data_IF_961279316489
#
_entry.id   IF_961279316489
#
_cell.length_a   1.000
_cell.length_b   1.000
_cell.length_c   1.000
_cell.angle_alpha   90.00
_cell.angle_beta   90.00
_cell.angle_gamma   90.00
#
_symmetry.space_group_name_H-M   'P 1'
#
loop_
_entity.id
_entity.type
_entity.pdbx_description
1 polymer ?
#
# COMPACT_ATOMS: atom_id res chain seq x y z
N UNK A 1 -12.35 -23.34 -8.97
CA UNK A 1 -11.57 -22.31 -8.31
C UNK A 1 -10.76 -21.12 -9.07
N UNK A 2 -9.94 -21.64 -10.66
CA UNK A 2 -9.82 -20.82 -11.08
C UNK A 2 -10.58 -19.70 -11.57
N UNK A 3 -11.89 -20.43 -12.44
CA UNK A 3 -12.90 -19.66 -12.97
C UNK A 3 -13.67 -18.17 -12.71
N UNK A 4 -13.55 -18.46 -10.76
CA UNK A 4 -14.32 -17.64 -9.63
C UNK A 4 -13.27 -16.44 -9.60
N UNK A 5 -11.99 -16.50 -9.83
CA UNK A 5 -10.82 -15.43 -9.90
C UNK A 5 -11.16 -14.66 -10.96
N UNK A 6 -11.05 -14.84 -12.42
CA UNK A 6 -11.05 -14.70 -13.62
C UNK A 6 -12.53 -13.83 -14.12
N UNK A 7 -13.44 -14.83 -13.83
CA UNK A 7 -14.87 -14.30 -14.58
C UNK A 7 -15.08 -13.11 -14.13
N UNK A 8 -16.04 -12.34 -14.75
CA UNK A 8 -17.06 -10.88 -14.47
C UNK A 8 -17.44 -11.36 -12.83
N UNK A 9 -17.49 -11.23 -12.18
CA UNK A 9 -17.95 -11.63 -10.37
C UNK A 9 -19.21 -10.46 -10.21
N UNK A 10 -18.75 -9.19 -10.28
CA UNK A 10 -19.96 -8.25 -9.42
C UNK A 10 -19.36 -6.73 -10.37
N UNK A 11 -20.35 -6.30 -11.29
CA UNK A 11 -20.06 -5.33 -12.00
C UNK A 11 -19.44 -5.02 -12.72
N UNK A 12 -19.02 -6.06 -13.81
CA UNK A 12 -18.34 -6.55 -14.80
C UNK A 12 -16.78 -6.64 -14.13
N UNK A 13 -16.54 -6.20 -13.32
CA UNK A 13 -14.76 -6.37 -12.66
C UNK A 13 -14.83 -7.91 -11.92
N UNK A 14 -13.64 -8.82 -12.18
CA UNK A 14 -13.37 -9.87 -11.83
C UNK A 14 -13.21 -10.20 -10.49
N UNK A 15 -13.50 -11.22 -9.46
CA UNK A 15 -13.33 -11.27 -7.84
C UNK A 15 -11.83 -10.97 -7.68
N UNK A 16 -10.63 -10.81 -8.24
CA UNK A 16 -9.39 -10.90 -8.52
C UNK A 16 -8.91 -9.37 -8.13
N UNK A 17 -9.94 -8.34 -9.20
CA UNK A 17 -9.71 -7.04 -9.12
C UNK A 17 -10.24 -6.57 -8.26
N UNK A 18 -11.40 -7.12 -7.47
CA UNK A 18 -11.98 -6.60 -6.62
C UNK A 18 -11.59 -6.59 -5.32
N UNK A 19 -10.92 -7.73 -4.78
CA UNK A 19 -9.68 -8.14 -3.84
C UNK A 19 -8.48 -6.77 -4.23
N UNK A 20 -7.98 -6.66 -4.87
CA UNK A 20 -7.45 -5.81 -5.17
C UNK A 20 -7.40 -4.26 -4.47
N UNK A 21 -9.42 -4.18 -5.00
CA UNK A 21 -9.73 -2.29 -4.73
C UNK A 21 -9.73 -3.20 -2.72
N UNK A 22 -10.54 -3.76 -2.38
CA UNK A 22 -10.71 -4.15 -1.03
C UNK A 22 -9.49 -3.97 0.14
N UNK A 23 -8.71 -4.46 -0.54
CA UNK A 23 -6.74 -4.55 0.20
C UNK A 23 -6.65 -3.36 0.01
N UNK A 24 -6.83 -2.56 -1.14
CA UNK A 24 -6.30 -0.75 -1.08
C UNK A 24 -7.15 -0.29 -0.22
N UNK A 25 -8.19 -0.46 0.22
CA UNK A 25 -8.51 0.56 0.83
C UNK A 25 -8.56 0.18 2.24
N UNK A 26 -8.69 -1.26 2.71
CA UNK A 26 -8.33 -1.80 4.23
C UNK A 26 -6.51 -1.06 4.63
N UNK A 27 -6.02 -1.20 3.41
CA UNK A 27 -4.05 -0.95 3.31
C UNK A 27 -3.87 0.69 4.16
N UNK A 28 -5.06 1.44 3.36
CA UNK A 28 -4.85 2.60 3.39
C UNK A 28 -5.75 3.11 5.10
N UNK A 29 -6.77 2.83 5.44
CA UNK A 29 -7.44 2.85 6.71
C UNK A 29 -6.47 2.14 7.50
N UNK A 30 -5.58 1.41 7.77
CA UNK A 30 -4.59 0.76 8.08
C UNK A 30 -3.47 1.77 8.44
N UNK A 31 -3.14 1.88 7.60
CA UNK A 31 -2.10 3.21 7.37
C UNK A 31 -2.85 4.94 7.96
N UNK A 32 -3.96 5.18 7.76
CA UNK A 32 -4.35 6.18 8.53
C UNK A 32 -4.53 5.99 10.02
N UNK A 33 -4.95 4.64 10.13
CA UNK A 33 -4.89 4.48 12.21
C UNK A 33 -3.71 4.31 12.67
N UNK A 34 -2.90 3.76 11.93
CA UNK A 34 -1.61 3.87 12.53
C UNK A 34 -0.82 4.99 12.42
N UNK A 35 -1.09 6.39 11.71
CA UNK A 35 -0.55 7.56 11.47
C UNK A 35 -1.04 8.03 12.54
N UNK A 36 -2.37 8.19 13.09
CA UNK A 36 -3.40 8.40 13.88
C UNK A 36 -2.86 8.54 15.77
N UNK A 37 -2.55 7.09 15.91
CA UNK A 37 -1.78 6.30 16.56
C UNK A 37 -0.52 6.87 16.92
N UNK A 38 0.73 7.38 16.23
CA UNK A 38 1.58 7.81 16.42
C UNK A 38 1.48 9.45 16.82
N UNK A 39 0.85 10.59 16.10
CA UNK A 39 0.36 11.52 16.68
C UNK A 39 -0.14 11.15 18.23
N UNK A 40 -0.64 10.25 18.52
CA UNK A 40 -0.99 9.81 19.93
C UNK A 40 0.07 9.79 21.01
N UNK A 41 1.58 9.34 20.42
CA UNK A 41 2.73 8.66 20.94
C UNK A 41 2.56 7.44 21.28
N UNK A 42 1.51 6.28 20.39
CA UNK A 42 1.19 4.77 20.88
C UNK A 42 1.75 4.63 20.09
N UNK A 43 2.55 5.04 19.18
CA UNK A 43 3.65 3.87 18.27
C UNK A 43 4.59 5.22 17.74
N UNK A 44 5.91 4.72 17.17
CA UNK A 44 7.18 5.55 16.94
C UNK A 44 7.60 4.78 15.95
N UNK A 45 7.42 4.91 15.19
CA UNK A 45 8.17 3.83 13.83
C UNK A 45 9.81 4.31 13.31
N UNK A 46 10.29 3.19 13.05
CA UNK A 46 11.78 3.30 12.95
C UNK A 46 11.81 3.78 11.37
N UNK A 47 12.02 5.30 11.17
CA UNK A 47 12.52 5.79 10.07
C UNK A 47 12.86 4.80 8.71
N UNK A 48 13.89 3.97 8.98
CA UNK A 48 14.48 3.59 8.11
C UNK A 48 13.66 1.85 8.06
N UNK A 49 13.40 1.22 8.52
CA UNK A 49 12.61 0.57 7.86
C UNK A 49 10.98 0.86 7.27
N UNK A 50 9.95 1.53 7.62
CA UNK A 50 9.16 2.13 6.95
C UNK A 50 9.90 3.23 5.73
N UNK A 51 10.74 3.45 5.76
CA UNK A 51 11.52 4.11 4.61
C UNK A 51 12.01 3.25 3.06
N UNK A 52 12.40 1.77 3.64
CA UNK A 52 12.55 1.01 3.13
C UNK A 52 11.64 0.20 2.10
N UNK A 53 10.20 0.13 3.46
CA UNK A 53 9.49 -0.83 3.06
C UNK A 53 8.40 -0.30 1.58
N UNK A 54 9.00 1.29 1.70
CA UNK A 54 8.24 2.36 1.13
C UNK A 54 8.62 2.30 -0.22
N UNK A 55 9.97 2.16 -0.43
CA UNK A 55 11.22 2.38 -1.30
C UNK A 55 11.07 1.25 -2.34
N UNK A 56 11.68 0.11 -1.93
CA UNK A 56 11.49 -0.96 -2.80
C UNK A 56 10.00 -1.61 -3.69
N UNK A 57 8.87 -1.19 -3.05
CA UNK A 57 7.72 -1.53 -3.98
C UNK A 57 7.89 -0.22 -4.59
N UNK A 58 7.77 0.88 -4.62
CA UNK A 58 7.98 2.36 -5.42
C UNK A 58 8.75 2.30 -6.66
N UNK A 59 9.84 1.69 -6.39
CA UNK A 59 11.05 1.23 -7.55
C UNK A 59 10.35 0.64 -8.35
N UNK A 60 9.61 -0.63 -7.68
CA UNK A 60 9.29 -2.03 -8.81
C UNK A 60 7.79 -1.21 -9.09
N UNK A 61 7.29 -0.33 -8.79
CA UNK A 61 6.25 0.42 -9.58
C UNK A 61 6.42 1.09 -10.68
N UNK A 62 7.69 1.84 -10.72
CA UNK A 62 8.15 2.22 -11.98
C UNK A 62 8.79 1.50 -12.63
N UNK A 63 9.64 0.40 -12.48
CA UNK A 63 9.96 -0.56 -13.62
C UNK A 63 8.43 -1.60 -13.72
N UNK A 64 7.45 -1.62 -13.22
CA UNK A 64 6.33 -2.15 -13.51
C UNK A 64 5.86 -1.49 -14.71
N UNK A 65 5.31 0.16 -14.60
CA UNK A 65 5.40 0.99 -15.62
C UNK A 65 5.96 1.39 -16.33
N UNK A 66 7.49 0.69 -17.07
CA UNK A 66 8.18 0.97 -17.91
C UNK A 66 8.41 -0.32 -18.58
N UNK A 67 7.73 -1.11 -17.87
CA UNK A 67 7.71 -2.51 -18.80
C UNK A 67 6.33 -2.53 -19.40
N UNK A 68 5.46 -1.81 -18.95
CA UNK A 68 3.92 -1.51 -19.90
C UNK A 68 3.57 -3.04 -19.30
N UNK A 69 3.37 -3.34 -17.99
CA UNK A 69 2.99 -4.40 -17.20
C UNK A 69 1.51 -3.74 -16.71
N UNK A 70 0.48 -5.11 -16.61
CA UNK A 70 -1.04 -5.26 -16.28
C UNK A 70 -1.11 -4.28 -15.09
N UNK A 71 -1.91 -3.26 -15.51
CA UNK A 71 -2.47 -2.09 -14.47
C UNK A 71 -2.58 -2.72 -13.11
N UNK A 72 -3.42 -3.75 -13.15
CA UNK A 72 -3.56 -4.60 -11.82
C UNK A 72 -2.80 -5.19 -11.13
N UNK A 73 -2.17 -5.52 -11.50
CA UNK A 73 -0.82 -5.91 -11.14
C UNK A 73 0.06 -4.60 -10.31
N UNK A 74 0.14 -3.60 -11.48
CA UNK A 74 0.76 -2.68 -11.28
C UNK A 74 0.32 -1.92 -9.73
N UNK A 75 -1.42 -1.88 -9.84
CA UNK A 75 -1.38 -1.01 -8.46
C UNK A 75 -0.94 -1.85 -7.22
N UNK A 76 -1.33 -3.02 -7.55
CA UNK A 76 -1.10 -3.77 -6.10
C UNK A 76 0.31 -3.52 -5.47
N UNK A 77 1.41 -3.53 -6.44
CA UNK A 77 2.73 -3.05 -6.44
C UNK A 77 2.78 -1.34 -5.59
N UNK A 78 2.33 -0.86 -6.05
CA UNK A 78 2.00 0.66 -5.79
C UNK A 78 1.26 1.09 -4.40
N UNK A 79 0.10 -0.01 -4.10
CA UNK A 79 -0.18 0.61 -2.86
C UNK A 79 0.54 -0.20 -1.43
N UNK A 80 1.20 -1.37 -2.17
CA UNK A 80 2.31 -1.85 -0.67
C UNK A 80 3.15 -0.88 -0.68
N UNK A 81 3.35 -0.02 -1.40
CA UNK A 81 4.35 0.94 -1.08
C UNK A 81 3.95 2.60 -0.25
N UNK A 82 2.67 2.54 -1.14
CA UNK A 82 1.96 4.15 -0.76
C UNK A 82 1.76 4.12 0.79
N UNK A 83 1.60 2.69 1.25
CA UNK A 83 1.04 3.04 2.47
C UNK A 83 2.18 3.15 3.58
N UNK A 84 3.15 2.45 3.04
CA UNK A 84 4.50 2.82 4.24
C UNK A 84 5.01 4.22 4.00
N UNK A 85 4.95 4.62 2.60
CA UNK A 85 5.09 5.87 2.42
C UNK A 85 4.83 7.21 3.02
N UNK A 86 3.35 6.87 3.14
CA UNK A 86 2.17 7.98 4.06
C UNK A 86 2.74 7.65 5.38
N UNK A 87 3.40 6.97 6.09
CA UNK A 87 3.67 6.13 7.35
C UNK A 87 5.05 7.03 7.34
N UNK A 88 6.01 6.89 6.33
CA UNK A 88 7.79 7.45 6.42
C UNK A 88 7.51 8.97 6.15
N UNK A 89 6.32 9.42 5.49
CA UNK A 89 6.27 11.05 5.71
C UNK A 89 5.86 12.06 7.09
N UNK A 90 4.89 11.16 7.52
CA UNK A 90 4.11 11.80 8.83
C UNK A 90 5.06 11.17 9.76
N UNK A 91 5.91 10.42 9.98
CA UNK A 91 7.12 10.05 10.79
C UNK A 91 8.01 10.98 11.16
N UNK A 92 8.29 11.81 9.56
CA UNK A 92 9.41 12.60 10.05
C UNK A 92 8.55 14.39 10.40
N UNK A 93 7.33 14.40 10.77
CA UNK A 93 6.94 15.63 11.06
C UNK A 93 6.35 15.30 13.11
N UNK A 94 6.72 14.29 13.17
CA UNK A 94 7.12 13.37 14.84
C UNK A 94 8.02 13.29 15.50
N UNK A 95 8.73 13.68 16.39
CA UNK A 95 9.76 13.40 17.41
C UNK A 95 9.99 11.97 17.78
N UNK A 96 10.54 11.32 17.35
CA UNK A 96 11.21 10.16 17.64
C UNK A 96 11.72 10.16 18.91
N UNK A 97 11.40 10.31 20.07
CA UNK A 97 12.70 10.82 21.02
C UNK A 97 12.44 9.07 22.13
N UNK A 98 13.21 8.61 22.47
CA UNK A 98 13.15 7.76 23.11
C UNK A 98 12.68 7.87 24.88
#
# INVERSE_FOLDING_TARGET
MFNALTNNFLLGTSLAHWLVIISSGLSLTGAFAYIRDMFKGKSKPNLVTWGLWAFAPLVATGAALSADADSWATLRIFMSGFSPLLVTIFALFISQSH
#
